data_IF_545313459152
#
_entry.id   IF_545313459152
#
_cell.length_a   1.000
_cell.length_b   1.000
_cell.length_c   1.000
_cell.angle_alpha   90.00
_cell.angle_beta   90.00
_cell.angle_gamma   90.00
#
_symmetry.space_group_name_H-M   'P 1'
#
loop_
_entity.id
_entity.type
_entity.pdbx_description
1 polymer ?
#
# COMPACT_ATOMS: atom_id res chain seq x y z
N UNK A 1 -9.19 2.45 -1.07
CA UNK A 1 -8.37 2.71 0.31
C UNK A 1 -7.21 1.71 0.07
N UNK A 2 -6.09 3.04 0.62
CA UNK A 2 -4.80 2.85 0.40
C UNK A 2 -4.52 2.59 1.71
N UNK A 3 -3.88 2.08 2.75
CA UNK A 3 -3.45 2.00 3.91
C UNK A 3 -2.39 2.90 4.12
N UNK A 4 -1.04 2.78 2.95
CA UNK A 4 0.10 3.54 3.21
C UNK A 4 -0.57 5.24 2.76
N UNK A 5 -1.22 5.34 1.87
CA UNK A 5 -1.70 6.49 2.04
C UNK A 5 -2.85 7.47 2.84
N UNK A 6 -3.25 6.58 3.94
CA UNK A 6 -3.72 7.18 5.29
C UNK A 6 -2.95 7.14 6.17
N UNK A 7 -2.05 6.30 6.34
CA UNK A 7 -0.77 6.99 7.02
C UNK A 7 -0.06 7.79 6.55
N UNK A 8 0.70 8.29 5.26
CA UNK A 8 1.21 9.31 4.72
C UNK A 8 0.24 10.57 5.07
N UNK A 9 -1.30 10.36 4.42
CA UNK A 9 -1.88 11.75 5.53
C UNK A 9 -1.94 11.87 6.22
N UNK A 10 -2.13 11.00 7.79
CA UNK A 10 -2.02 11.54 9.07
C UNK A 10 -0.46 12.10 9.39
N UNK A 11 0.93 11.47 8.55
CA UNK A 11 1.84 12.23 8.96
C UNK A 11 1.82 13.66 8.22
N UNK A 12 1.63 13.88 7.32
CA UNK A 12 1.23 15.43 7.00
C UNK A 12 0.42 16.17 7.82
N UNK A 13 -0.31 15.42 8.29
CA UNK A 13 -0.96 16.29 9.48
C UNK A 13 -0.43 16.43 10.61
N UNK A 14 0.41 15.81 10.98
CA UNK A 14 1.23 15.88 12.09
C UNK A 14 1.18 14.90 13.09
N UNK A 15 -0.17 13.92 13.18
CA UNK A 15 -0.78 13.48 14.01
C UNK A 15 -0.28 12.14 14.67
N UNK A 16 -0.26 11.37 15.80
CA UNK A 16 0.04 10.42 16.82
C UNK A 16 0.40 9.20 16.03
N UNK A 17 -0.57 9.07 15.26
CA UNK A 17 -0.51 7.70 14.41
C UNK A 17 0.08 8.36 12.93
N UNK A 18 0.15 9.13 12.49
CA UNK A 18 0.90 9.62 11.23
C UNK A 18 2.50 9.58 11.54
N UNK A 19 3.20 9.73 13.07
CA UNK A 19 4.87 9.80 13.90
C UNK A 19 4.90 8.34 13.68
N UNK A 20 3.69 7.60 15.10
CA UNK A 20 3.97 6.29 14.93
C UNK A 20 4.40 5.56 14.10
N UNK A 21 3.65 5.59 12.80
CA UNK A 21 3.54 4.47 11.77
C UNK A 21 5.01 5.19 11.03
N UNK A 22 5.34 6.07 10.69
CA UNK A 22 7.33 6.71 10.37
C UNK A 22 8.54 5.75 10.36
N UNK A 23 8.18 5.61 11.69
CA UNK A 23 9.38 4.85 12.10
C UNK A 23 9.52 3.49 11.47
N UNK A 24 8.09 2.96 11.17
CA UNK A 24 7.90 1.27 10.51
C UNK A 24 8.37 1.80 9.04
N UNK A 25 7.54 2.57 8.31
CA UNK A 25 7.67 2.97 6.96
C UNK A 25 9.15 3.47 6.70
N UNK A 26 10.10 4.20 7.58
CA UNK A 26 11.26 4.71 7.09
C UNK A 26 12.36 3.37 7.40
N UNK A 27 11.91 2.12 7.50
CA UNK A 27 12.63 1.08 7.89
C UNK A 27 12.14 -0.10 7.21
N UNK A 28 10.57 0.21 5.94
CA UNK A 28 10.69 -1.14 5.20
C UNK A 28 9.75 -1.80 5.77
N UNK A 29 9.60 -1.86 7.26
CA UNK A 29 8.42 -2.96 8.15
C UNK A 29 7.11 -2.50 7.90
N UNK A 30 6.11 -3.39 8.25
CA UNK A 30 5.02 -3.33 8.77
C UNK A 30 4.57 -2.31 10.26
N UNK A 31 3.64 -1.32 10.10
CA UNK A 31 3.00 -0.55 10.98
C UNK A 31 3.04 -1.27 11.95
N UNK A 32 2.39 -1.66 13.19
CA UNK A 32 1.87 -3.14 14.56
C UNK A 32 0.70 -2.96 13.90
N UNK A 33 -0.16 -4.44 13.82
CA UNK A 33 -1.25 -4.79 13.46
C UNK A 33 -2.44 -4.21 14.03
N UNK A 34 -2.38 -3.67 15.48
CA UNK A 34 -3.47 -3.02 16.47
C UNK A 34 -3.54 -2.02 15.86
N UNK A 35 -2.88 -1.00 15.25
CA UNK A 35 -2.79 0.50 14.68
C UNK A 35 -3.38 -0.01 13.57
N UNK A 36 -3.03 -0.69 12.85
CA UNK A 36 -3.67 -1.13 11.36
C UNK A 36 -4.73 -1.79 10.87
N UNK A 37 -5.17 -2.21 12.13
CA UNK A 37 -6.60 -3.20 11.69
C UNK A 37 -7.75 -2.04 12.17
N UNK A 38 -7.49 -0.87 13.31
CA UNK A 38 -7.99 -0.28 13.90
C UNK A 38 -8.32 0.99 12.57
N UNK A 39 -7.66 1.11 12.00
CA UNK A 39 -7.57 2.59 11.37
C UNK A 39 -8.41 2.13 9.90
N UNK A 40 -8.02 0.84 9.76
CA UNK A 40 -9.54 -0.01 8.09
C UNK A 40 -10.76 -0.31 8.92
N UNK A 41 -10.57 -0.47 9.88
CA UNK A 41 -12.32 -0.83 10.70
C UNK A 41 -12.39 0.46 10.57
N UNK A 42 -12.01 2.00 11.11
CA UNK A 42 -12.58 3.35 11.29
C UNK A 42 -12.87 3.22 9.51
N UNK A 43 -12.12 3.17 8.62
CA UNK A 43 -12.00 3.67 6.95
C UNK A 43 -13.22 2.92 6.74
N UNK A 44 -13.41 1.45 7.16
CA UNK A 44 -14.62 1.19 6.00
C UNK A 44 -16.05 0.90 6.85
N UNK A 45 -16.33 1.93 7.70
CA UNK A 45 -17.32 2.40 8.37
C UNK A 45 -17.55 3.95 7.50
N UNK A 46 -16.77 4.00 7.20
CA UNK A 46 -17.51 5.78 6.50
C UNK A 46 -18.40 4.73 5.52
N UNK A 47 -19.35 6.44 5.20
CA UNK A 47 -20.21 6.38 3.91
C UNK A 47 -20.17 5.81 2.65
N UNK A 48 -18.66 6.70 2.22
CA UNK A 48 -18.49 6.15 0.44
C UNK A 48 -17.65 5.04 0.78
N UNK A 49 -17.33 4.05 1.84
CA UNK A 49 -17.38 2.09 1.71
C UNK A 49 -18.30 1.63 1.28
N UNK A 50 -20.01 2.49 1.87
CA UNK A 50 -20.97 1.58 2.16
C UNK A 50 -21.52 0.74 0.80
N UNK A 51 -20.93 1.32 -0.20
CA UNK A 51 -21.54 0.36 -1.33
C UNK A 51 -20.27 0.00 -2.29
N UNK A 52 -19.09 -0.42 -1.46
CA UNK A 52 -17.87 -1.34 -2.51
C UNK A 52 -17.04 -0.46 -1.75
N UNK A 53 -15.63 -1.31 -2.16
CA UNK A 53 -14.50 -0.93 -1.67
C UNK A 53 -13.70 -1.59 -2.25
N UNK A 54 -12.06 -1.18 -2.76
CA UNK A 54 -11.07 -1.51 -2.93
C UNK A 54 -9.69 -1.09 -2.27
N UNK A 55 -9.33 -2.35 -1.70
CA UNK A 55 -8.73 -2.02 -0.26
C UNK A 55 -6.77 -2.18 -1.16
N UNK A 56 -6.19 -1.64 -0.79
CA UNK A 56 -4.65 -2.00 -1.60
C UNK A 56 -3.83 -1.66 -0.15
N UNK A 57 -2.75 -2.77 -0.18
CA UNK A 57 -1.90 -2.23 0.86
C UNK A 57 -2.42 -3.09 2.59
N UNK A 58 -3.12 -3.69 2.47
CA UNK A 58 -4.26 -4.50 3.51
C UNK A 58 -5.09 -5.79 3.04
N UNK A 59 -5.07 -7.07 3.66
CA UNK A 59 -4.16 -7.10 4.39
C UNK A 59 -2.91 -7.78 4.46
N UNK A 60 -1.66 -7.60 4.62
CA UNK A 60 -0.10 -7.88 4.97
C UNK A 60 0.43 -8.91 5.20
N UNK A 61 -0.29 -9.20 6.22
CA UNK A 61 -0.57 -10.85 6.77
C UNK A 61 -1.95 -11.88 7.42
N UNK A 62 -1.16 -12.89 7.49
CA UNK A 62 -2.56 -13.78 8.00
C UNK A 62 -3.17 -13.26 8.92
N UNK A 63 -3.04 -12.70 9.86
CA UNK A 63 -3.73 -11.96 11.30
C UNK A 63 -4.85 -10.91 10.96
N UNK A 64 -3.72 -9.68 9.92
CA UNK A 64 -5.01 -8.81 9.48
C UNK A 64 -5.93 -9.52 8.59
N UNK A 65 -5.59 -10.64 8.26
CA UNK A 65 -6.60 -11.41 6.68
C UNK A 65 -7.64 -11.90 7.80
N UNK A 66 -7.51 -12.31 8.81
CA UNK A 66 -8.57 -12.58 9.93
C UNK A 66 -9.40 -11.77 10.14
N UNK A 67 -8.47 -10.54 10.94
CA UNK A 67 -9.53 -9.44 11.16
C UNK A 67 -10.11 -8.83 10.34
N UNK A 68 -9.58 -9.00 8.86
CA UNK A 68 -10.84 -8.82 7.94
C UNK A 68 -11.55 -8.89 7.60
N UNK A 69 -11.82 -10.09 7.65
CA UNK A 69 -13.01 -11.12 7.34
C UNK A 69 -13.74 -10.87 8.64
N UNK A 70 -13.72 -10.83 10.10
CA UNK A 70 -14.08 -10.23 10.93
C UNK A 70 -14.63 -8.91 10.57
N UNK A 71 -14.11 -8.05 10.70
CA UNK A 71 -14.94 -6.71 10.45
C UNK A 71 -15.70 -6.86 9.18
N UNK A 72 -15.50 -7.80 7.83
CA UNK A 72 -16.73 -7.45 7.17
C UNK A 72 -17.45 -8.26 7.27
N UNK A 73 -17.46 -9.39 7.89
CA UNK A 73 -18.99 -9.85 8.19
C UNK A 73 -19.92 -9.05 9.54
N UNK A 74 -18.86 -8.64 10.38
CA UNK A 74 -19.92 -7.51 11.41
C UNK A 74 -20.51 -6.59 10.36
N UNK A 75 -19.91 -6.12 9.36
CA UNK A 75 -20.47 -5.07 8.23
C UNK A 75 -21.48 -5.70 7.22
N UNK A 76 -21.66 -6.57 7.12
CA UNK A 76 -22.05 -7.68 6.29
C UNK A 76 -21.76 -7.52 4.70
N UNK A 77 -20.57 -7.63 4.70
CA UNK A 77 -19.86 -7.16 3.30
C UNK A 77 -19.04 -8.09 3.23
N UNK A 78 -19.68 -9.36 2.15
CA UNK A 78 -18.29 -10.20 1.68
C UNK A 78 -17.26 -9.77 0.88
N UNK A 79 -15.84 -10.11 0.68
CA UNK A 79 -15.09 -9.81 -0.13
C UNK A 79 -15.54 -10.43 -1.51
N UNK A 80 -16.13 -9.91 -2.47
CA UNK A 80 -15.84 -10.30 -3.62
C UNK A 80 -14.53 -11.45 -4.49
N UNK A 81 -13.40 -10.57 -4.43
CA UNK A 81 -12.29 -11.42 -5.21
C UNK A 81 -11.18 -10.38 -4.61
N UNK A 82 -10.22 -11.38 -4.65
CA UNK A 82 -8.65 -11.00 -4.21
C UNK A 82 -7.91 -11.31 -5.47
N UNK A 83 -6.98 -9.76 -5.95
CA UNK A 83 -6.13 -9.53 -7.14
C UNK A 83 -4.97 -9.55 -6.20
N UNK A 84 -4.04 -10.49 -6.96
CA UNK A 84 -2.23 -10.52 -6.83
C UNK A 84 -1.92 -9.95 -8.27
N UNK A 85 -0.82 -9.28 -7.95
CA UNK A 85 -0.07 -8.60 -9.20
C UNK A 85 1.13 -9.20 -9.06
N UNK A 86 1.65 -10.40 -9.99
CA UNK A 86 2.80 -10.87 -9.98
C UNK A 86 3.87 -9.83 -10.89
N UNK A 87 4.92 -9.07 -10.18
CA UNK A 87 6.31 -8.81 -11.07
C UNK A 87 7.31 -9.64 -10.23
N UNK A 88 8.23 -9.54 -10.82
CA UNK A 88 10.20 -9.98 -10.18
C UNK A 88 10.25 -8.57 -9.99
N UNK A 89 11.43 -9.14 -8.75
CA UNK A 89 11.75 -8.32 -7.60
C UNK A 89 12.35 -7.22 -8.28
N UNK A 90 13.36 -7.61 -9.50
CA UNK A 90 14.13 -6.64 -10.26
C UNK A 90 13.36 -5.69 -10.87
N UNK A 91 12.39 -5.83 -11.29
CA UNK A 91 11.17 -4.77 -11.98
C UNK A 91 10.53 -4.11 -11.08
N UNK A 92 10.30 -4.50 -9.64
CA UNK A 92 9.92 -3.92 -8.34
C UNK A 92 11.03 -3.04 -7.83
N UNK A 93 11.97 -3.35 -7.83
CA UNK A 93 13.02 -1.96 -7.18
C UNK A 93 13.50 -1.21 -8.15
N UNK A 94 13.61 -1.70 -9.75
CA UNK A 94 13.60 -0.29 -10.62
C UNK A 94 12.58 0.72 -10.72
N UNK A 95 11.31 0.06 -10.57
CA UNK A 95 10.07 1.10 -10.64
C UNK A 95 10.01 1.74 -8.75
N UNK A 96 10.21 0.93 -7.86
CA UNK A 96 10.19 2.04 -6.86
C UNK A 96 11.48 2.62 -6.66
N UNK A 97 12.20 2.65 -6.91
CA UNK A 97 13.66 3.20 -7.36
C UNK A 97 13.58 4.63 -7.82
N UNK A 98 12.94 4.33 -9.03
CA UNK A 98 13.21 5.44 -9.79
C UNK A 98 11.27 6.63 -9.84
N UNK A 99 10.81 6.23 -8.47
CA UNK A 99 9.35 6.83 -7.84
C UNK A 99 9.83 8.04 -7.61
N UNK A 100 8.92 9.18 -7.96
CA UNK A 100 9.17 10.25 -6.98
C UNK A 100 7.85 10.67 -6.96
N UNK A 101 7.46 11.04 -5.86
CA UNK A 101 6.29 12.13 -5.46
C UNK A 101 6.26 13.42 -5.13
N UNK A 102 5.18 13.63 -5.00
CA UNK A 102 5.28 15.76 -4.89
C UNK A 102 4.85 15.76 -2.98
N UNK A 103 5.53 16.25 -2.74
CA UNK A 103 5.16 17.50 -1.71
C UNK A 103 3.88 18.24 -1.79
N UNK A 104 3.54 18.63 -2.74
CA UNK A 104 2.47 19.88 -2.86
C UNK A 104 1.20 18.67 -3.00
N UNK A 105 0.59 18.25 -4.00
CA UNK A 105 -0.49 17.91 -4.68
C UNK A 105 -0.54 15.78 -4.15
N UNK A 106 1.06 15.28 -4.00
CA UNK A 106 1.00 13.90 -3.48
C UNK A 106 1.10 12.76 -4.86
N UNK A 107 1.11 13.54 -6.31
CA UNK A 107 1.20 12.78 -7.51
C UNK A 107 2.53 12.69 -7.10
N UNK A 108 2.34 11.35 -8.48
CA UNK A 108 3.67 10.36 -8.56
C UNK A 108 4.33 10.37 -10.05
N UNK A 109 5.46 10.88 -10.28
CA UNK A 109 6.23 10.42 -11.64
C UNK A 109 7.37 9.30 -11.44
N UNK A 110 8.03 8.86 -12.44
CA UNK A 110 9.43 8.17 -12.94
C UNK A 110 10.31 8.83 -13.27
N UNK A 111 11.55 8.30 -12.30
CA UNK A 111 12.60 9.17 -13.56
C UNK A 111 12.85 8.40 -14.85
N UNK A 112 11.93 6.93 -15.67
CA UNK A 112 12.51 6.63 -16.60
C UNK A 112 11.24 6.22 -17.29
N UNK A 113 9.88 6.03 -16.34
CA UNK A 113 8.72 5.47 -17.13
C UNK A 113 7.53 6.59 -17.60
N UNK A 114 7.56 7.44 -16.44
CA UNK A 114 6.68 8.68 -16.26
C UNK A 114 7.33 9.76 -15.99
N UNK A 115 8.39 10.70 -17.14
CA UNK A 115 9.17 11.52 -16.60
C UNK A 115 8.63 12.59 -16.32
N UNK A 116 8.76 13.40 -15.36
CA UNK A 116 7.99 14.84 -15.79
C UNK A 116 9.07 15.98 -16.63
N UNK A 117 7.63 16.65 -17.34
CA UNK A 117 8.11 17.32 -17.82
C UNK A 117 9.42 18.83 -17.53
N UNK A 118 9.64 18.80 -16.61
CA UNK A 118 11.12 19.64 -15.90
C UNK A 118 11.20 18.45 -15.00
N UNK A 119 12.60 18.73 -15.20
CA UNK A 119 12.95 17.23 -13.91
C UNK A 119 12.85 18.36 -12.55
N UNK A 120 12.39 17.16 -11.65
CA UNK A 120 12.32 17.60 -9.84
C UNK A 120 11.32 18.53 -9.57
N UNK A 121 9.80 18.76 -10.95
CA UNK A 121 8.93 19.59 -11.07
C UNK A 121 7.49 18.50 -11.29
N UNK A 122 6.92 18.95 -10.67
CA UNK A 122 5.14 18.16 -10.81
C UNK A 122 4.81 18.63 -11.32
N UNK A 123 4.27 17.85 -12.70
CA UNK A 123 3.60 18.68 -13.84
C UNK A 123 2.21 18.74 -13.24
N UNK A 124 1.37 18.42 -12.09
CA UNK A 124 -0.29 18.80 -11.96
C UNK A 124 0.06 20.05 -11.28
N UNK A 125 1.14 20.05 -10.41
CA UNK A 125 0.92 21.66 -9.42
C UNK A 125 2.08 22.34 -9.15
N UNK A 126 3.18 21.98 -10.28
CA UNK A 126 4.14 23.00 -10.24
C UNK A 126 5.19 22.90 -9.00
N UNK A 127 4.67 21.63 -7.80
CA UNK A 127 5.28 21.73 -6.57
C UNK A 127 6.65 20.57 -6.73
N UNK A 128 7.66 20.69 -5.53
CA UNK A 128 9.06 20.27 -5.73
C UNK A 128 8.72 18.05 -6.08
N UNK A 129 9.37 17.58 -6.51
CA UNK A 129 9.15 16.29 -6.59
C UNK A 129 10.22 16.19 -5.71
N UNK A 130 10.05 14.60 -4.66
CA UNK A 130 11.25 14.44 -4.16
C UNK A 130 11.22 12.49 -4.14
N UNK A 131 12.08 11.66 -3.72
CA UNK A 131 12.25 10.76 -3.89
C UNK A 131 11.79 10.15 -2.37
N UNK A 132 10.61 9.49 -2.01
CA UNK A 132 10.76 8.68 -0.76
C UNK A 132 11.27 8.05 -0.03
N UNK A 133 11.54 8.24 1.58
CA UNK A 133 12.59 7.19 2.51
C UNK A 133 12.45 5.97 2.11
N UNK A 134 11.51 5.43 1.44
CA UNK A 134 10.56 4.10 1.61
C UNK A 134 10.67 3.49 0.31
N UNK A 135 11.24 4.73 -0.90
CA UNK A 135 11.97 3.87 -2.22
C UNK A 135 13.32 4.25 -2.26
N UNK A 136 14.45 4.13 -1.24
CA UNK A 136 15.59 3.82 -1.15
C UNK A 136 15.56 2.01 -1.65
N UNK A 137 16.61 1.82 -1.94
CA UNK A 137 17.16 0.55 -2.37
C UNK A 137 17.38 -0.48 -1.29
N UNK A 138 17.43 -0.22 -0.22
CA UNK A 138 17.83 -0.85 0.48
C UNK A 138 16.37 -0.69 1.82
N UNK A 139 15.84 -0.12 1.54
CA UNK A 139 14.70 -0.31 2.35
C UNK A 139 13.30 -0.67 1.44
N UNK A 140 13.54 -0.97 0.19
CA UNK A 140 12.66 -1.58 -1.15
C UNK A 140 13.41 -3.15 -0.97
N UNK A 141 14.31 -3.76 -0.70
CA UNK A 141 14.56 -5.16 -0.32
C UNK A 141 14.56 -5.20 1.03
N UNK A 142 14.32 -4.58 2.07
CA UNK A 142 13.91 -5.05 3.33
C UNK A 142 12.37 -5.25 3.48
N UNK A 143 11.40 -4.68 2.60
CA UNK A 143 10.28 -4.32 1.99
C UNK A 143 9.76 -6.25 0.99
N UNK A 144 10.51 -6.54 0.40
CA UNK A 144 10.14 -7.52 -0.56
C UNK A 144 10.50 -9.07 0.37
N UNK A 145 12.07 -8.50 1.92
CA UNK A 145 11.54 -9.94 2.45
C UNK A 145 10.52 -10.11 3.55
N UNK A 146 10.25 -9.11 3.99
CA UNK A 146 9.00 -9.11 5.01
C UNK A 146 7.79 -9.40 3.96
N UNK A 147 7.54 -8.98 2.75
CA UNK A 147 6.68 -9.57 2.01
C UNK A 147 6.82 -11.19 1.47
N UNK A 148 7.48 -11.69 1.49
CA UNK A 148 7.60 -12.70 1.16
C UNK A 148 7.58 -13.66 2.85
N UNK A 149 7.92 -13.32 3.70
CA UNK A 149 7.93 -13.95 4.97
C UNK A 149 6.62 -13.68 5.10
N UNK A 150 6.06 -12.49 4.86
CA UNK A 150 4.37 -12.44 5.69
C UNK A 150 3.15 -11.58 4.94
N UNK A 151 3.68 -11.53 4.05
CA UNK A 151 2.51 -11.26 3.21
C UNK A 151 2.17 -13.08 2.60
N UNK A 152 2.90 -12.97 1.58
CA UNK A 152 3.16 -14.21 0.65
C UNK A 152 2.21 -15.40 0.94
N UNK A 153 2.31 -15.48 2.44
CA UNK A 153 0.95 -16.71 3.15
C UNK A 153 -0.34 -15.90 3.05
N UNK A 154 -0.56 -15.15 2.35
CA UNK A 154 -2.09 -14.59 2.61
C UNK A 154 -2.78 -15.51 1.61
N UNK A 155 -2.06 -15.75 0.28
CA UNK A 155 -2.36 -15.81 -1.05
C UNK A 155 -2.77 -17.06 -0.68
N UNK A 156 -2.22 -18.45 0.54
CA UNK A 156 -2.71 -19.55 0.62
C UNK A 156 -3.83 -19.65 1.51
N UNK A 157 -4.11 -18.55 2.42
CA UNK A 157 -5.21 -18.02 3.26
C UNK A 157 -6.50 -17.86 2.37
N UNK A 158 -6.46 -17.10 1.28
CA UNK A 158 -7.88 -16.81 0.68
C UNK A 158 -7.76 -17.67 -0.50
N UNK A 159 -6.90 -18.68 -0.90
CA UNK A 159 -7.27 -19.57 -1.82
C UNK A 159 -7.78 -20.49 -1.39
N UNK A 160 -8.07 -20.56 0.26
CA UNK A 160 -8.44 -22.09 1.00
C UNK A 160 -10.59 -21.45 0.96
N UNK A 161 -10.51 -20.05 1.05
CA UNK A 161 -11.86 -19.63 1.69
C UNK A 161 -12.75 -19.29 0.41
N UNK A 162 -13.01 -20.16 -1.01
CA UNK A 162 -13.78 -19.97 -2.22
C UNK A 162 -13.77 -18.80 -2.73
N UNK A 163 -13.32 -17.35 -2.05
CA UNK A 163 -13.12 -16.32 -2.42
C UNK A 163 -12.25 -16.19 -3.88
N UNK A 164 -12.94 -15.33 -4.77
CA UNK A 164 -12.75 -15.83 -6.20
C UNK A 164 -11.25 -14.98 -6.08
N UNK A 165 -10.45 -15.87 -6.31
CA UNK A 165 -8.73 -15.21 -6.32
C UNK A 165 -8.21 -15.48 -8.11
N UNK A 166 -7.63 -14.24 -8.33
CA UNK A 166 -6.99 -14.00 -9.85
C UNK A 166 -5.33 -13.49 -9.53
N UNK A 167 -4.45 -13.63 -10.12
CA UNK A 167 -3.42 -13.14 -10.30
C UNK A 167 -3.39 -12.72 -11.94
N UNK A 168 -2.55 -11.59 -11.77
CA UNK A 168 -2.57 -10.84 -13.06
C UNK A 168 -0.63 -10.43 -12.87
N UNK A 169 -0.02 -11.31 -13.82
CA UNK A 169 1.21 -11.09 -14.19
C UNK A 169 0.89 -9.28 -15.12
N UNK A 170 2.35 -8.47 -14.50
CA UNK A 170 2.13 -7.14 -15.08
C UNK A 170 3.15 -7.83 -16.42
N UNK A 171 2.31 -6.98 -17.43
CA UNK A 171 2.72 -7.15 -18.14
C UNK A 171 3.48 -5.61 -19.14
N UNK A 172 4.92 -6.11 -19.65
CA UNK A 172 5.98 -5.02 -20.03
C UNK A 172 4.67 -3.97 -21.07
N UNK A 173 4.34 -2.86 -21.04
CA UNK A 173 4.36 -1.83 -21.06
C UNK A 173 4.93 -1.15 -21.95
#
# INVERSE_FOLDING_TARGET
ISTGDIFRANLKNGTDLGKQAQSFMDRGELVPDSVTNEMVRDRLGNSDAANGFLLDGFPRNTNQAQVLDQILADKKMPLDAVLELKIDNAEIIKRLSGRRACRGCGGTSHVEFEKPKIVGVCDKCQGALYQREDDKEEVIARRLEIYAEQTEPIITFYNSKAVSYTHLRAHET
#
